data_IF_451334109278
#
_entry.id   IF_451334109278
#
_cell.length_a   1.000
_cell.length_b   1.000
_cell.length_c   1.000
_cell.angle_alpha   90.00
_cell.angle_beta   90.00
_cell.angle_gamma   90.00
#
_symmetry.space_group_name_H-M   'P 1'
#
loop_
_entity.id
_entity.type
_entity.pdbx_description
1 polymer ?
#
# COMPACT_ATOMS: atom_id res chain seq x y z
N UNK A 1 -44.29 0.59 55.89
CA UNK A 1 -44.43 1.26 55.12
C UNK A 1 -43.80 1.11 54.12
N UNK A 2 -44.22 0.06 52.46
CA UNK A 2 -42.85 0.11 51.52
C UNK A 2 -43.00 0.48 50.99
N UNK A 3 -42.27 1.49 50.37
CA UNK A 3 -42.02 3.20 49.40
C UNK A 3 -42.22 1.92 47.83
N UNK A 4 -43.48 2.22 47.89
CA UNK A 4 -43.61 1.75 45.82
C UNK A 4 -42.42 2.66 45.02
N UNK A 5 -41.30 2.17 44.55
CA UNK A 5 -39.99 2.69 43.55
C UNK A 5 -40.94 3.00 42.35
N UNK A 6 -41.31 4.16 42.65
CA UNK A 6 -42.30 4.34 40.76
C UNK A 6 -41.15 4.82 39.77
N UNK A 7 -40.90 3.61 39.02
CA UNK A 7 -40.29 3.34 37.83
C UNK A 7 -41.49 3.57 37.48
N UNK A 8 -42.67 4.26 36.64
CA UNK A 8 -43.86 4.35 35.48
C UNK A 8 -42.86 3.55 34.32
N UNK A 9 -42.90 3.02 33.82
CA UNK A 9 -42.42 2.26 32.59
C UNK A 9 -43.41 2.80 31.47
N UNK A 10 -42.99 4.11 30.93
CA UNK A 10 -44.09 4.38 29.84
C UNK A 10 -43.95 3.85 28.47
N UNK A 11 -44.16 3.65 27.52
CA UNK A 11 -44.42 2.84 26.01
C UNK A 11 -42.91 2.92 25.77
N UNK A 12 -41.88 3.97 26.12
CA UNK A 12 -40.36 4.33 26.10
C UNK A 12 -39.35 3.20 26.18
N UNK A 13 -39.63 2.47 27.43
CA UNK A 13 -39.28 1.33 27.78
C UNK A 13 -39.00 -0.17 26.89
N UNK A 14 -39.87 -0.36 26.03
CA UNK A 14 -40.30 -1.14 25.03
C UNK A 14 -39.39 -0.62 23.89
N UNK A 15 -38.74 0.48 23.83
CA UNK A 15 -37.82 1.40 22.75
C UNK A 15 -36.71 0.78 23.17
N UNK A 16 -35.67 1.03 24.30
CA UNK A 16 -35.39 0.72 24.84
C UNK A 16 -35.08 -0.82 24.40
N UNK A 17 -35.82 -1.64 24.83
CA UNK A 17 -35.94 -3.13 24.98
C UNK A 17 -35.39 -3.80 23.60
N UNK A 18 -36.17 -3.07 22.87
CA UNK A 18 -35.55 -3.13 20.83
C UNK A 18 -34.34 -2.73 20.63
N UNK A 19 -33.60 -1.77 21.53
CA UNK A 19 -32.57 -1.29 21.29
C UNK A 19 -31.71 -1.43 21.90
N UNK A 20 -31.66 -2.74 22.58
CA UNK A 20 -31.10 -4.16 22.79
C UNK A 20 -30.83 -5.44 22.23
N UNK A 21 -32.53 -5.18 21.35
CA UNK A 21 -31.92 -6.87 20.34
C UNK A 21 -30.71 -7.21 19.52
N UNK A 22 -29.94 -7.19 20.12
CA UNK A 22 -28.88 -8.02 20.28
C UNK A 22 -28.12 -8.18 18.55
N UNK A 23 -29.05 -8.97 18.21
CA UNK A 23 -29.04 -9.60 16.92
C UNK A 23 -29.38 -8.99 15.82
N UNK A 24 -30.12 -7.90 15.99
CA UNK A 24 -30.88 -6.86 14.99
C UNK A 24 -29.88 -5.76 15.05
N UNK A 25 -29.29 -5.54 16.28
CA UNK A 25 -27.95 -4.25 16.16
C UNK A 25 -26.80 -5.03 15.35
N UNK A 26 -26.52 -6.40 15.96
CA UNK A 26 -25.56 -6.64 15.35
C UNK A 26 -25.08 -6.98 13.70
N UNK A 27 -26.47 -7.08 13.28
CA UNK A 27 -26.51 -7.40 11.80
C UNK A 27 -26.74 -5.82 10.96
N UNK A 28 -27.15 -4.91 12.17
CA UNK A 28 -27.26 -3.39 11.01
C UNK A 28 -25.89 -2.93 11.57
N UNK A 29 -25.13 -3.39 12.41
CA UNK A 29 -23.68 -2.79 12.69
C UNK A 29 -22.83 -3.33 11.65
N UNK A 30 -23.31 -4.98 11.18
CA UNK A 30 -21.90 -5.58 10.31
C UNK A 30 -22.02 -4.74 8.88
N UNK A 31 -23.05 -4.45 9.02
CA UNK A 31 -23.59 -3.73 7.44
C UNK A 31 -22.95 -2.13 7.60
N UNK A 32 -22.72 -1.49 8.01
CA UNK A 32 -22.63 -0.12 8.77
C UNK A 32 -21.01 -0.02 8.32
N UNK A 33 -20.46 -1.03 9.47
CA UNK A 33 -18.87 -1.26 9.39
C UNK A 33 -18.50 -1.55 8.44
N UNK A 34 -18.90 -2.95 8.17
CA UNK A 34 -18.15 -2.95 6.96
C UNK A 34 -17.76 -2.46 5.49
N UNK A 35 -19.15 -0.93 5.38
CA UNK A 35 -19.01 -0.26 4.66
C UNK A 35 -17.82 0.66 5.10
N UNK A 36 -18.13 1.23 5.92
CA UNK A 36 -16.62 1.92 6.47
C UNK A 36 -15.32 1.78 6.48
N UNK A 37 -15.54 0.15 6.68
CA UNK A 37 -13.63 -0.52 6.74
C UNK A 37 -13.49 -0.31 4.99
N UNK A 38 -14.55 -0.98 4.39
CA UNK A 38 -14.47 -0.53 2.74
C UNK A 38 -13.51 0.70 2.54
N UNK A 39 -14.57 1.83 2.82
CA UNK A 39 -13.71 3.37 2.64
C UNK A 39 -12.20 3.76 3.13
N UNK A 40 -11.96 3.27 4.60
CA UNK A 40 -11.24 3.08 5.40
C UNK A 40 -10.12 2.41 4.43
N UNK A 41 -9.83 1.28 4.06
CA UNK A 41 -9.33 0.58 3.11
C UNK A 41 -9.05 1.33 1.94
N UNK A 42 -9.50 2.26 1.07
CA UNK A 42 -9.67 2.87 0.07
C UNK A 42 -8.86 3.72 0.42
N UNK A 43 -8.93 4.57 1.65
CA UNK A 43 -8.28 5.86 2.26
C UNK A 43 -6.66 5.51 2.57
N UNK A 44 -6.68 4.36 3.11
CA UNK A 44 -5.38 3.83 3.48
C UNK A 44 -4.56 3.22 2.14
N UNK A 45 -5.43 2.93 1.24
CA UNK A 45 -4.70 2.43 0.05
C UNK A 45 -4.08 4.13 -0.78
N UNK A 46 -5.22 5.30 -0.72
CA UNK A 46 -4.64 6.36 -0.92
C UNK A 46 -3.83 6.89 -0.63
N UNK A 47 -3.55 6.98 1.05
CA UNK A 47 -2.34 7.44 1.68
C UNK A 47 -1.42 6.68 1.46
N UNK A 48 -1.27 5.37 1.43
CA UNK A 48 0.27 4.56 0.93
C UNK A 48 1.03 5.28 -0.54
N UNK A 49 -0.07 5.35 -1.42
CA UNK A 49 -0.12 5.34 -2.83
C UNK A 49 0.28 7.20 -2.52
N UNK A 50 -0.12 8.34 -1.71
CA UNK A 50 0.65 9.56 -1.65
C UNK A 50 1.76 9.44 -0.82
N UNK A 51 2.01 8.80 0.29
CA UNK A 51 3.50 8.14 0.78
C UNK A 51 4.61 7.69 -0.28
N UNK A 52 3.98 7.28 -1.03
CA UNK A 52 5.22 6.75 -2.47
C UNK A 52 5.18 7.99 -3.57
N UNK A 53 4.54 9.00 -3.61
CA UNK A 53 4.91 9.91 -4.12
C UNK A 53 4.99 11.23 -3.65
N UNK A 54 5.20 11.24 -2.31
CA UNK A 54 5.55 12.55 -1.97
C UNK A 54 7.18 12.42 -1.60
N UNK A 55 7.74 11.42 -1.58
CA UNK A 55 9.03 10.77 -1.71
C UNK A 55 9.57 10.57 -0.16
N UNK A 56 11.04 11.95 -0.28
CA UNK A 56 11.38 12.03 1.36
C UNK A 56 12.39 10.91 1.75
N UNK A 57 12.54 9.78 0.79
CA UNK A 57 13.23 8.62 1.46
C UNK A 57 14.39 8.55 0.83
N UNK A 58 15.67 8.37 1.50
CA UNK A 58 17.19 8.00 0.89
C UNK A 58 17.23 8.31 -0.42
N UNK A 59 18.46 8.74 -1.12
CA UNK A 59 18.45 9.44 -2.40
C UNK A 59 19.08 7.86 -2.75
N UNK A 60 18.40 7.86 -4.21
CA UNK A 60 19.08 6.40 -4.79
C UNK A 60 20.36 6.66 -5.39
N UNK A 61 21.16 5.21 -5.56
CA UNK A 61 22.64 5.16 -6.31
C UNK A 61 22.24 5.38 -7.10
N UNK A 62 23.64 6.16 -8.18
CA UNK A 62 23.21 6.77 -9.71
C UNK A 62 23.17 5.22 -10.11
N UNK A 63 23.71 3.77 -10.04
CA UNK A 63 23.41 2.61 -10.24
C UNK A 63 21.92 2.13 -10.45
N UNK A 64 21.50 2.54 -9.31
CA UNK A 64 19.97 2.34 -9.10
C UNK A 64 19.22 2.97 -9.56
N UNK A 65 19.21 4.67 -10.14
CA UNK A 65 18.73 5.04 -11.60
C UNK A 65 19.25 4.70 -12.68
N UNK A 66 20.56 4.01 -13.35
CA UNK A 66 20.66 3.51 -14.32
C UNK A 66 19.57 2.03 -14.68
N UNK A 67 19.28 1.37 -13.75
CA UNK A 67 18.66 -0.03 -13.97
C UNK A 67 17.25 0.69 -13.54
N UNK A 68 16.46 1.54 -13.41
CA UNK A 68 15.21 1.45 -12.73
C UNK A 68 14.77 2.45 -13.93
N UNK A 69 15.88 3.04 -14.81
CA UNK A 69 14.62 4.29 -16.06
C UNK A 69 14.59 5.47 -15.53
N UNK A 70 14.83 6.35 -14.58
CA UNK A 70 14.46 7.65 -14.12
C UNK A 70 13.83 7.93 -12.97
N UNK A 71 14.52 9.15 -12.46
CA UNK A 71 13.54 9.98 -11.26
C UNK A 71 14.31 9.58 -9.94
N UNK A 72 14.21 11.38 -8.88
CA UNK A 72 14.23 11.16 -7.90
C UNK A 72 13.28 10.92 -7.27
N UNK A 73 11.94 10.96 -7.89
CA UNK A 73 10.53 9.70 -7.13
C UNK A 73 10.58 8.63 -7.44
N UNK A 74 10.93 7.22 -6.66
CA UNK A 74 11.18 6.03 -6.49
C UNK A 74 10.46 5.06 -7.56
N UNK A 75 9.17 5.71 -7.80
CA UNK A 75 8.18 4.92 -8.09
C UNK A 75 7.00 4.84 -9.19
N UNK A 76 7.35 6.59 -9.74
CA UNK A 76 6.29 6.61 -10.86
C UNK A 76 6.30 6.41 -12.39
N UNK A 77 7.02 6.40 -12.44
CA UNK A 77 7.15 5.81 -14.09
C UNK A 77 7.90 4.64 -14.53
N UNK A 78 7.35 3.85 -15.63
CA UNK A 78 7.55 2.86 -16.66
C UNK A 78 7.74 1.42 -15.74
N UNK A 79 8.57 1.08 -14.59
CA UNK A 79 8.95 -0.22 -14.27
C UNK A 79 8.67 -1.24 -13.86
N UNK A 80 8.14 -0.16 -12.67
CA UNK A 80 7.58 -1.65 -11.33
C UNK A 80 6.19 -1.44 -11.22
N UNK A 81 5.62 -1.52 -11.74
CA UNK A 81 3.69 -0.89 -11.34
C UNK A 81 3.26 -0.97 -9.97
N UNK A 82 4.33 -0.44 -9.13
CA UNK A 82 3.80 -1.22 -7.98
C UNK A 82 2.64 0.08 -7.13
N UNK A 83 2.28 1.32 -7.64
CA UNK A 83 1.24 1.99 -7.52
C UNK A 83 0.08 1.20 -7.89
N UNK A 84 0.25 1.11 -9.26
CA UNK A 84 -1.33 0.06 -9.30
C UNK A 84 -1.51 -1.21 -8.47
N UNK A 85 -0.47 -2.05 -8.77
CA UNK A 85 -0.58 -3.29 -7.89
C UNK A 85 -0.64 -3.55 -6.20
N UNK A 86 -0.65 -2.20 -5.97
CA UNK A 86 -1.24 -1.73 -4.20
C UNK A 86 -2.97 -2.35 -4.73
N UNK A 87 -3.48 -3.01 -3.81
CA UNK A 87 -4.94 -3.08 -3.54
C UNK A 87 -5.35 -3.02 -2.44
N UNK A 88 -6.62 -2.83 -1.80
CA UNK A 88 -7.37 -2.83 -0.71
C UNK A 88 -8.51 -4.27 -0.87
N UNK A 89 -8.79 -4.96 0.23
CA UNK A 89 -10.13 -5.77 0.45
C UNK A 89 -10.60 -5.51 1.60
N UNK A 90 -11.37 -5.81 2.00
CA UNK A 90 -12.18 -6.15 3.36
C UNK A 90 -12.02 -7.60 3.42
N UNK A 91 -11.36 -8.02 5.17
CA UNK A 91 -11.61 -9.02 5.47
C UNK A 91 -12.33 -9.76 6.62
N UNK A 92 -13.00 -8.09 7.23
CA UNK A 92 -13.86 -8.05 8.12
C UNK A 92 -14.88 -6.56 8.68
N UNK A 93 -15.82 -7.02 9.07
CA UNK A 93 -16.41 -5.88 9.17
C UNK A 93 -15.32 -4.61 9.95
N UNK A 94 -14.24 -4.67 10.73
CA UNK A 94 -13.57 -4.02 10.76
C UNK A 94 -11.93 -3.72 10.34
N UNK A 95 -11.99 -4.79 9.68
CA UNK A 95 -10.18 -5.12 8.92
C UNK A 95 -10.61 -5.13 7.86
N UNK A 96 -9.54 -3.85 7.08
CA UNK A 96 -9.31 -4.00 5.68
C UNK A 96 -7.76 -4.44 5.50
N UNK A 97 -7.40 -4.86 4.17
CA UNK A 97 -6.12 -5.35 3.84
C UNK A 97 -6.04 -4.02 3.37
N UNK A 98 -4.51 -3.29 2.85
CA UNK A 98 -4.23 -2.49 1.73
C UNK A 98 -2.34 -3.12 2.20
N UNK A 99 -2.04 -3.38 0.57
CA UNK A 99 -1.01 -3.86 0.02
C UNK A 99 -1.07 -4.49 -0.81
N UNK A 100 0.21 -5.43 -1.06
CA UNK A 100 0.47 -6.61 -2.38
C UNK A 100 0.01 -7.91 -2.62
N UNK A 101 -0.49 -8.36 -3.23
CA UNK A 101 -1.29 -9.62 -2.86
C UNK A 101 -0.31 -10.41 -3.24
N UNK A 102 0.23 -11.89 -2.63
CA UNK A 102 1.22 -12.74 -3.12
C UNK A 102 1.33 -12.63 -4.43
N UNK A 103 0.16 -13.15 -5.06
CA UNK A 103 -0.14 -13.96 -6.36
C UNK A 103 0.31 -12.46 -7.30
N UNK A 104 0.15 -11.00 -7.06
CA UNK A 104 1.10 -10.26 -8.06
C UNK A 104 2.71 -10.42 -8.01
N UNK A 105 2.66 -9.94 -9.60
CA UNK A 105 3.76 -10.13 -10.23
C UNK A 105 5.21 -9.67 -9.68
N UNK A 106 4.30 -8.24 -9.00
CA UNK A 106 5.04 -7.08 -8.57
C UNK A 106 5.66 -6.92 -6.74
N UNK A 107 4.81 -8.66 -6.59
CA UNK A 107 5.19 -8.48 -4.70
C UNK A 107 6.44 -8.48 -4.31
N UNK A 108 7.51 -9.01 -4.96
CA UNK A 108 8.87 -9.55 -4.77
C UNK A 108 9.43 -7.61 -4.90
N UNK A 109 8.83 -7.48 -6.18
CA UNK A 109 10.00 -5.86 -5.98
C UNK A 109 9.32 -4.58 -4.77
N UNK A 110 8.05 -5.04 -4.80
CA UNK A 110 7.47 -4.19 -3.65
C UNK A 110 7.68 -4.32 -2.00
N UNK A 111 8.02 -5.49 -2.09
CA UNK A 111 8.93 -6.23 -0.75
C UNK A 111 10.44 -5.15 -0.83
N UNK A 112 11.40 -5.74 -1.81
CA UNK A 112 12.44 -5.38 -1.92
C UNK A 112 12.51 -3.62 -1.90
N UNK A 113 11.61 -3.08 -2.35
CA UNK A 113 11.60 -1.29 -2.26
C UNK A 113 11.38 -0.77 -0.83
N UNK A 114 10.33 -1.71 -0.29
CA UNK A 114 9.85 -1.52 0.98
C UNK A 114 10.56 -1.74 1.63
N UNK A 115 11.13 -2.68 2.13
CA UNK A 115 11.80 -3.20 3.36
C UNK A 115 13.29 -2.68 2.48
N UNK A 116 13.87 -2.72 1.75
CA UNK A 116 15.43 -2.63 1.15
C UNK A 116 15.73 -4.06 0.92
N UNK A 117 16.83 -4.06 -0.15
CA UNK A 117 17.58 -5.41 -0.66
C UNK A 117 18.86 -5.00 -0.80
N UNK A 118 19.94 -6.16 -0.66
CA UNK A 118 21.07 -6.10 -1.32
C UNK A 118 21.29 -7.48 -1.75
N UNK A 119 21.44 -6.99 -3.20
CA UNK A 119 21.98 -8.24 -4.31
C UNK A 119 23.40 -8.33 -4.49
N UNK A 120 23.57 -9.58 -3.81
CA UNK A 120 25.13 -10.14 -4.48
C UNK A 120 24.97 -9.93 -5.97
N UNK A 121 26.29 -9.45 -6.18
CA UNK A 121 26.49 -9.05 -7.78
C UNK A 121 27.18 -10.09 -7.97
N UNK A 122 26.98 -11.09 -9.27
CA UNK A 122 27.19 -12.08 -9.63
C UNK A 122 28.24 -12.31 -10.87
N UNK A 123 29.14 -12.97 -11.68
CA UNK A 123 30.05 -12.75 -12.63
C UNK A 123 29.18 -12.54 -13.43
N UNK A 124 27.60 -13.31 -13.92
CA UNK A 124 26.77 -12.79 -15.20
C UNK A 124 26.32 -11.70 -14.86
N UNK A 125 26.02 -10.80 -13.83
CA UNK A 125 25.75 -9.17 -13.62
C UNK A 125 27.22 -8.74 -14.16
N UNK A 126 28.19 -8.63 -13.78
CA UNK A 126 29.35 -8.25 -14.11
C UNK A 126 29.55 -8.00 -15.78
N UNK A 127 29.14 -9.03 -16.32
CA UNK A 127 29.16 -9.72 -17.58
C UNK A 127 28.10 -8.69 -18.40
N UNK A 128 26.75 -8.52 -17.81
CA UNK A 128 25.77 -7.93 -18.28
C UNK A 128 26.21 -6.19 -18.34
N UNK A 129 26.77 -5.41 -17.45
CA UNK A 129 26.85 -4.45 -17.38
C UNK A 129 28.23 -3.81 -17.99
N UNK A 130 29.06 -4.97 -18.63
CA UNK A 130 30.08 -4.81 -19.56
C UNK A 130 29.92 -4.48 -20.53
N UNK A 131 28.55 -5.29 -21.43
CA UNK A 131 28.10 -5.39 -22.40
C UNK A 131 27.73 -4.17 -22.92
N UNK A 132 26.76 -3.67 -21.90
CA UNK A 132 25.76 -2.31 -21.91
C UNK A 132 26.88 -1.24 -21.85
N UNK A 133 27.96 -1.17 -21.33
CA UNK A 133 28.96 -0.38 -21.19
C UNK A 133 29.38 -0.09 -22.79
N UNK A 134 30.22 -1.35 -22.95
CA UNK A 134 30.59 -1.48 -24.32
C UNK A 134 29.15 -0.88 -25.63
N UNK A 135 28.18 -1.58 -26.06
CA UNK A 135 27.13 -0.95 -26.44
C UNK A 135 27.33 0.91 -25.89
N UNK A 136 27.27 1.19 -24.98
CA UNK A 136 27.11 2.43 -24.92
C UNK A 136 28.50 3.36 -25.34
N UNK A 137 29.37 2.73 -25.70
CA UNK A 137 30.54 3.30 -25.80
C UNK A 137 30.20 3.15 -27.56
N UNK A 138 29.06 2.64 -28.42
CA UNK A 138 29.11 2.31 -29.80
C UNK A 138 29.79 0.74 -30.41
N UNK A 139 30.58 0.07 -29.47
CA UNK A 139 31.47 -0.90 -29.65
C UNK A 139 30.44 -2.18 -30.10
N UNK A 140 29.62 -2.35 -29.50
CA UNK A 140 28.30 -3.31 -29.61
C UNK A 140 27.53 -2.69 -30.37
N UNK A 141 26.63 -3.19 -31.23
CA UNK A 141 25.61 -3.19 -31.70
C UNK A 141 24.07 -2.81 -30.90
N UNK A 142 23.25 -1.94 -30.24
CA UNK A 142 21.85 -1.96 -29.72
C UNK A 142 21.11 -3.62 -29.99
N UNK A 143 20.97 -3.86 -31.53
CA UNK A 143 20.14 -4.38 -31.99
C UNK A 143 20.79 -6.01 -31.66
N UNK A 144 21.65 -6.23 -31.14
CA UNK A 144 22.65 -7.67 -30.95
C UNK A 144 22.07 -8.07 -29.33
N UNK A 145 21.50 -6.99 -28.72
CA UNK A 145 21.47 -7.37 -27.27
C UNK A 145 20.12 -8.24 -27.23
N UNK A 146 20.41 -9.28 -26.08
CA UNK A 146 18.76 -9.96 -25.76
C UNK A 146 18.94 -9.91 -24.73
N UNK A 147 17.56 -11.16 -24.07
CA UNK A 147 16.93 -10.76 -23.04
C UNK A 147 17.47 -9.51 -22.40
N UNK A 148 17.55 -9.65 -20.81
CA UNK A 148 18.02 -8.72 -19.55
C UNK A 148 18.58 -7.20 -20.24
N UNK A 149 19.88 -7.66 -21.66
CA UNK A 149 20.35 -6.24 -21.62
C UNK A 149 19.20 -5.66 -22.66
N UNK A 150 18.64 -6.60 -23.26
CA UNK A 150 18.05 -5.45 -24.47
C UNK A 150 17.24 -4.92 -23.83
N UNK A 151 15.93 -5.73 -22.71
CA UNK A 151 15.03 -4.81 -21.78
C UNK A 151 15.82 -3.42 -20.84
N UNK A 152 16.85 -3.71 -20.60
CA UNK A 152 17.87 -2.62 -19.51
C UNK A 152 17.91 -1.69 -20.79
N UNK A 153 19.01 -1.79 -21.98
CA UNK A 153 18.74 -1.03 -22.80
C UNK A 153 17.54 -0.03 -23.67
N UNK A 154 16.49 -0.60 -23.69
CA UNK A 154 15.18 -0.32 -24.12
C UNK A 154 14.97 0.75 -23.15
N UNK A 155 15.00 0.93 -21.87
CA UNK A 155 14.70 1.32 -20.81
C UNK A 155 15.86 2.80 -20.54
N UNK A 156 16.99 2.63 -20.80
CA UNK A 156 18.27 4.10 -20.45
C UNK A 156 19.11 3.34 -21.81
N UNK A 157 18.61 3.88 -23.11
CA UNK A 157 19.70 3.67 -24.01
C UNK A 157 21.08 4.82 -23.44
N UNK A 158 22.29 4.17 -23.69
CA UNK A 158 23.90 4.78 -23.17
C UNK A 158 23.97 4.84 -21.72
N UNK A 159 25.04 5.53 -21.23
CA UNK A 159 25.38 5.93 -20.00
C UNK A 159 25.32 4.92 -19.10
N UNK A 160 26.31 4.14 -19.63
CA UNK A 160 25.86 2.51 -18.66
C UNK A 160 27.59 2.54 -18.15
N UNK A 161 27.96 2.29 -17.38
CA UNK A 161 29.27 2.15 -16.81
C UNK A 161 29.30 0.85 -16.04
N UNK A 162 30.53 -0.20 -16.44
CA UNK A 162 30.59 -1.72 -15.58
C UNK A 162 30.94 -1.59 -14.22
N UNK A 163 30.60 -2.23 -13.38
CA UNK A 163 30.67 -3.14 -11.85
C UNK A 163 32.16 -2.21 -11.58
N UNK A 164 32.23 -1.74 -11.00
CA UNK A 164 33.88 -1.82 -10.23
C UNK A 164 34.19 -2.92 -9.70
N UNK A 165 35.76 -3.41 -9.64
CA UNK A 165 35.46 -4.84 -9.49
C UNK A 165 34.85 -5.33 -7.77
N UNK A 166 35.32 -4.12 -7.26
CA UNK A 166 35.37 -3.90 -5.57
C UNK A 166 33.63 -3.98 -5.43
N UNK A 167 32.52 -3.81 -5.98
CA UNK A 167 31.64 -3.98 -6.17
C UNK A 167 30.74 -5.31 -6.09
N UNK A 168 31.05 -5.74 -4.71
CA UNK A 168 30.19 -7.24 -4.52
C UNK A 168 28.75 -7.43 -4.72
N UNK A 169 27.86 -5.90 -4.06
CA UNK A 169 26.60 -5.75 -3.96
C UNK A 169 26.03 -4.88 -4.06
N UNK A 170 25.10 -4.98 -5.12
CA UNK A 170 24.04 -3.58 -4.88
C UNK A 170 22.71 -3.42 -3.97
N UNK A 171 23.00 -2.39 -3.61
CA UNK A 171 22.25 -1.59 -2.21
C UNK A 171 20.64 -1.26 -2.96
N UNK A 172 19.92 -1.81 -2.83
CA UNK A 172 18.35 -0.78 -2.42
C UNK A 172 18.07 -0.63 -0.80
N UNK A 173 18.19 0.87 -1.12
CA UNK A 173 17.57 1.38 0.63
C UNK A 173 16.25 1.50 0.29
N UNK A 174 16.06 1.21 1.72
CA UNK A 174 14.58 0.92 2.38
C UNK A 174 13.21 2.17 1.84
N UNK A 175 12.13 2.02 1.79
CA UNK A 175 11.42 2.86 1.66
C UNK A 175 10.13 2.34 1.97
N UNK A 176 9.94 2.35 3.24
CA UNK A 176 9.00 2.30 4.21
C UNK A 176 7.84 3.17 3.99
N UNK A 177 6.76 3.05 2.60
CA UNK A 177 6.19 3.48 2.30
C UNK A 177 4.43 3.45 2.75
N UNK A 178 4.15 1.95 2.76
CA UNK A 178 3.08 1.89 3.88
C UNK A 178 3.32 2.07 5.05
N UNK A 179 4.55 1.85 6.07
CA UNK A 179 4.49 2.43 6.87
C UNK A 179 4.53 3.32 7.31
N UNK A 180 4.98 4.33 7.01
CA UNK A 180 4.99 5.92 6.56
C UNK A 180 3.74 6.36 6.60
N UNK A 181 2.22 5.96 5.69
CA UNK A 181 1.50 6.42 5.23
C UNK A 181 0.21 5.58 7.10
N UNK A 182 0.73 4.87 7.36
CA UNK A 182 0.11 4.57 8.62
C UNK A 182 0.78 5.37 10.00
N UNK A 183 1.71 5.62 9.49
CA UNK A 183 2.24 6.93 10.86
C UNK A 183 1.15 7.96 11.29
N UNK A 184 0.38 8.31 9.56
CA UNK A 184 -0.36 9.75 9.53
C UNK A 184 -1.21 9.53 10.13
N UNK A 185 -0.85 10.55 11.22
CA UNK A 185 -2.05 11.01 12.32
C UNK A 185 -3.45 11.57 11.96
N UNK A 186 -3.38 11.92 10.37
CA UNK A 186 -4.62 12.31 9.81
C UNK A 186 -5.13 11.50 9.35
N UNK A 187 -4.72 10.70 8.95
CA UNK A 187 -5.37 9.21 8.41
C UNK A 187 -5.71 8.43 9.20
N UNK A 188 -5.64 8.30 10.67
CA UNK A 188 -6.21 7.46 11.97
C UNK A 188 -7.07 8.48 11.71
N UNK A 189 -7.60 10.00 11.89
CA UNK A 189 -8.37 10.57 12.14
C UNK A 189 -9.48 10.26 11.16
N UNK A 190 -9.26 10.31 10.27
CA UNK A 190 -10.39 10.17 9.26
C UNK A 190 -11.15 8.67 9.31
N UNK A 191 -10.07 7.54 9.85
CA UNK A 191 -10.07 6.57 9.57
C UNK A 191 -11.24 6.11 10.97
N UNK A 192 -11.17 6.65 12.01
CA UNK A 192 -11.95 6.59 13.51
C UNK A 192 -12.75 7.00 12.99
N UNK A 193 -13.19 9.19 12.22
CA UNK A 193 -14.63 9.18 11.94
C UNK A 193 -15.09 8.25 11.05
N UNK A 194 -15.05 7.59 10.02
CA UNK A 194 -15.64 6.56 9.78
C UNK A 194 -16.34 5.83 10.06
N UNK A 195 -16.12 4.90 11.05
CA UNK A 195 -16.66 4.14 12.18
C UNK A 195 -17.07 4.36 13.09
N UNK A 196 -16.91 5.99 13.78
CA UNK A 196 -17.55 6.41 14.37
C UNK A 196 -19.66 6.70 14.10
N UNK A 197 -19.18 7.50 12.47
CA UNK A 197 -20.60 7.44 11.80
C UNK A 197 -21.07 6.40 11.05
N UNK A 198 -20.58 5.15 11.26
CA UNK A 198 -20.67 3.82 11.15
C UNK A 198 -21.65 3.42 12.29
N UNK A 199 -21.05 3.42 13.41
CA UNK A 199 -21.96 3.15 14.67
C UNK A 199 -22.99 3.98 14.68
N UNK A 200 -23.05 5.58 14.61
CA UNK A 200 -24.12 6.85 14.96
C UNK A 200 -25.54 6.02 13.81
N UNK A 201 -25.22 5.13 12.32
CA UNK A 201 -25.80 5.05 11.54
C UNK A 201 -26.61 3.98 12.28
N UNK A 202 -26.00 3.27 12.42
CA UNK A 202 -26.47 2.07 13.27
C UNK A 202 -27.93 2.21 14.49
N UNK A 203 -27.03 3.04 15.52
CA UNK A 203 -28.21 3.36 16.42
C UNK A 203 -29.15 3.85 15.95
N UNK A 204 -28.91 5.16 15.01
CA UNK A 204 -30.25 5.97 13.86
C UNK A 204 -31.03 5.16 13.23
N UNK A 205 -30.39 3.83 12.48
CA UNK A 205 -31.42 2.83 12.16
C UNK A 205 -32.28 2.02 12.78
N UNK A 206 -31.88 1.78 14.19
CA UNK A 206 -32.15 0.40 14.95
C UNK A 206 -33.33 1.61 15.63
N UNK A 207 -33.11 3.02 15.83
CA UNK A 207 -34.15 3.68 16.01
C UNK A 207 -35.28 4.42 15.35
N UNK A 208 -35.38 3.99 14.19
CA UNK A 208 -36.21 4.37 13.15
C UNK A 208 -37.08 2.67 12.38
N UNK A 209 -36.58 1.82 12.80
CA UNK A 209 -37.41 0.40 12.86
C UNK A 209 -38.80 0.74 13.26
N UNK A 210 -39.54 2.09 13.41
CA UNK A 210 -40.86 1.67 13.86
C UNK A 210 -41.47 2.26 12.48
N UNK A 211 -42.41 2.15 12.10
CA UNK A 211 -43.91 2.30 11.43
C UNK A 211 -44.52 1.60 11.83
#
# INVERSE_FOLDING_TARGET
MAAATGFVMDKGWKRLELAFDASRFKNVSRKHLRRATELNGLLALRASRQAVKKGGFQKRSTLTIHIAGAGKKPLIDTATRLFQGMTSSVRSDTTAFVGFLLNNPNFSAAVAVHEGAVIKVSSAMRALFRILWLTSLGQVNPSTLTGRAAELWERAPGGWWPLKPSTVVIVIPARPFIKRAFEDKKLHARVKVNWERAVQRTLREQSKGKK
#
